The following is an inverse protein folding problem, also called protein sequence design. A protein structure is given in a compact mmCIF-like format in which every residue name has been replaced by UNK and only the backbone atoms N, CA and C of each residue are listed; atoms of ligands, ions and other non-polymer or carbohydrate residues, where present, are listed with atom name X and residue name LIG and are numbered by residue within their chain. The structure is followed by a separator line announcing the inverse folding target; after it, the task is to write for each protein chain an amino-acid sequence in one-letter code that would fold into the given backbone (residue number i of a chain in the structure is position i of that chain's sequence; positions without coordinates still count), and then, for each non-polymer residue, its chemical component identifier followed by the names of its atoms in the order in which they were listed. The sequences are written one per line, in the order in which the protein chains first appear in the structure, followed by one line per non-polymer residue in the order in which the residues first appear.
data_IF_791541073350
#
_entry.id   IF_791541073350
#
_cell.length_a   1.000
_cell.length_b   1.000
_cell.length_c   1.000
_cell.angle_alpha   90.00
_cell.angle_beta   90.00
_cell.angle_gamma   90.00
#
_symmetry.space_group_name_H-M   'P 1'
#
loop_
_entity.id
_entity.type
_entity.pdbx_description
1 polymer ?
#
# COMPACT_ATOMS: atom_id res chain seq x y z
N UNK A 1 10.53 10.46 40.13
CA UNK A 1 10.93 9.52 39.15
C UNK A 1 9.49 8.84 38.80
N UNK A 2 9.25 8.45 37.33
CA UNK A 2 9.91 8.94 36.39
C UNK A 2 9.11 9.36 34.92
N UNK A 3 10.21 10.08 34.53
CA UNK A 3 9.48 10.68 33.64
C UNK A 3 9.20 9.40 32.14
N UNK A 4 7.90 9.79 31.89
CA UNK A 4 7.51 8.35 30.82
C UNK A 4 8.53 8.77 29.92
N UNK A 5 9.11 8.01 29.11
CA UNK A 5 9.99 8.10 27.77
C UNK A 5 9.21 8.94 26.79
N UNK A 6 9.72 10.05 26.22
CA UNK A 6 9.43 10.72 25.08
C UNK A 6 10.51 10.26 23.60
N UNK A 7 9.74 8.97 22.95
CA UNK A 7 10.00 8.34 22.51
C UNK A 7 10.39 9.55 20.81
N UNK A 8 11.07 9.92 20.64
CA UNK A 8 11.52 10.92 19.47
C UNK A 8 11.32 9.95 18.43
N UNK A 9 10.34 9.77 18.28
CA UNK A 9 10.29 9.10 16.74
C UNK A 9 10.18 10.04 15.62
N UNK A 10 11.68 9.99 14.72
CA UNK A 10 11.33 10.28 13.63
C UNK A 10 10.15 10.80 12.88
N UNK A 11 10.20 11.47 11.73
CA UNK A 11 8.82 10.98 10.79
C UNK A 11 9.23 9.79 9.73
N UNK A 12 8.93 8.74 10.91
CA UNK A 12 8.64 7.33 10.19
C UNK A 12 7.41 7.80 9.54
N UNK A 13 7.11 7.44 7.82
CA UNK A 13 6.52 7.50 7.09
C UNK A 13 5.23 6.85 7.95
N UNK A 14 4.23 7.75 8.22
CA UNK A 14 3.53 7.53 9.14
C UNK A 14 2.56 6.06 8.81
N UNK A 15 2.77 5.24 9.27
CA UNK A 15 2.41 3.18 9.15
C UNK A 15 2.03 3.31 7.47
N UNK A 16 2.93 3.48 6.81
CA UNK A 16 2.80 2.94 5.53
C UNK A 16 3.39 1.06 5.71
N UNK A 17 2.35 0.13 5.54
CA UNK A 17 2.28 -1.29 5.08
C UNK A 17 2.99 -1.84 4.85
N UNK A 18 2.25 -1.27 3.31
CA UNK A 18 2.89 -1.97 1.81
C UNK A 18 3.09 -0.58 0.80
N UNK A 19 4.32 -0.89 -0.04
CA UNK A 19 4.24 -0.03 -1.26
C UNK A 19 4.50 -1.13 -2.17
N UNK A 20 3.59 -1.20 -3.10
CA UNK A 20 3.60 -1.64 -4.84
C UNK A 20 3.94 -0.70 -6.15
N UNK A 21 5.49 -0.80 -6.49
CA UNK A 21 5.54 -0.33 -7.43
C UNK A 21 5.34 -1.21 -8.80
N UNK A 22 4.57 -0.58 -9.67
CA UNK A 22 4.37 -1.42 -10.81
C UNK A 22 3.33 -2.24 -10.97
N UNK A 23 1.95 -2.05 -10.40
CA UNK A 23 1.36 -3.13 -10.45
C UNK A 23 0.15 -3.10 -11.39
N UNK A 24 0.42 -4.71 -11.83
CA UNK A 24 -0.76 -5.26 -13.23
C UNK A 24 -1.56 -6.27 -12.41
N UNK A 25 -2.15 -6.23 -12.92
CA UNK A 25 -3.83 -7.02 -12.66
C UNK A 25 -4.25 -7.35 -14.02
N UNK A 26 -4.08 -8.24 -14.40
CA UNK A 26 -4.66 -9.03 -15.81
C UNK A 26 -5.90 -10.35 -15.34
N UNK A 27 -6.69 -9.80 -15.44
CA UNK A 27 -8.07 -11.19 -15.40
C UNK A 27 -8.30 -12.07 -16.97
N UNK A 28 -7.68 -12.91 -17.09
CA UNK A 28 -8.37 -14.59 -17.93
C UNK A 28 -9.84 -14.27 -17.94
N UNK A 29 -10.33 -13.83 -19.08
CA UNK A 29 -12.13 -14.06 -19.69
C UNK A 29 -12.31 -14.47 -20.80
N UNK A 30 -13.41 -15.29 -21.08
CA UNK A 30 -13.68 -16.43 -22.03
C UNK A 30 -13.24 -15.33 -23.77
N UNK A 31 -13.66 -14.17 -23.33
CA UNK A 31 -13.22 -13.43 -24.71
C UNK A 31 -11.88 -12.85 -24.42
N UNK A 32 -10.99 -13.41 -23.31
CA UNK A 32 -9.44 -12.92 -23.56
C UNK A 32 -9.21 -12.12 -22.47
N UNK A 33 -7.92 -12.26 -22.30
CA UNK A 33 -6.87 -11.48 -21.24
C UNK A 33 -7.65 -9.57 -21.32
N UNK A 34 -8.01 -9.28 -20.22
CA UNK A 34 -8.16 -8.18 -19.78
C UNK A 34 -7.67 -7.70 -18.55
N UNK A 35 -6.91 -6.35 -19.07
CA UNK A 35 -5.59 -5.48 -17.92
C UNK A 35 -6.75 -4.70 -17.08
N UNK A 36 -7.09 -4.86 -15.76
CA UNK A 36 -7.75 -4.15 -14.62
C UNK A 36 -7.15 -3.17 -14.41
N UNK A 37 -5.64 -3.17 -14.25
CA UNK A 37 -4.92 -2.62 -13.60
C UNK A 37 -3.34 -2.29 -14.66
N UNK A 38 -3.00 -1.35 -14.76
CA UNK A 38 -1.75 -1.19 -15.71
C UNK A 38 -0.85 -0.01 -14.85
N UNK A 39 0.54 -0.92 -14.60
CA UNK A 39 1.13 -0.01 -14.36
C UNK A 39 0.64 1.04 -12.99
N UNK A 40 0.02 0.88 -11.87
CA UNK A 40 -0.15 1.51 -10.66
C UNK A 40 0.96 1.35 -9.65
N UNK A 41 1.75 2.76 -9.24
CA UNK A 41 2.43 3.10 -7.96
C UNK A 41 1.19 3.35 -6.84
N UNK A 42 1.49 2.91 -5.89
CA UNK A 42 0.56 2.98 -4.58
C UNK A 42 1.10 2.64 -3.01
N UNK A 43 0.70 3.38 -2.42
CA UNK A 43 1.16 2.96 -1.07
C UNK A 43 0.29 2.50 0.05
N UNK A 44 -0.21 1.86 0.50
CA UNK A 44 -1.37 1.48 1.17
C UNK A 44 -0.96 1.52 3.15
N UNK A 45 -1.65 2.35 3.86
CA UNK A 45 -1.20 2.91 5.17
C UNK A 45 -1.93 1.65 5.77
N UNK A 46 -1.49 1.66 7.15
CA UNK A 46 -2.80 0.90 8.13
C UNK A 46 -4.08 1.61 8.29
N UNK A 47 -5.37 0.62 8.08
CA UNK A 47 -6.15 1.32 8.03
C UNK A 47 -7.14 1.14 6.82
N UNK A 48 -6.15 1.15 5.95
CA UNK A 48 -6.49 2.12 4.31
C UNK A 48 -7.05 0.04 3.67
N UNK A 49 -8.39 0.50 2.96
CA UNK A 49 -8.29 -0.96 2.01
C UNK A 49 -8.66 -0.58 0.59
N UNK A 50 -7.96 -1.38 0.06
CA UNK A 50 -7.47 -1.74 -1.20
C UNK A 50 -8.57 -2.27 -2.00
N UNK A 51 -9.45 -1.42 -2.88
CA UNK A 51 -10.34 -1.96 -3.93
C UNK A 51 -9.72 -2.28 -5.39
N UNK A 52 -10.01 -3.04 -6.03
CA UNK A 52 -9.51 -3.51 -7.38
C UNK A 52 -10.48 -4.03 -8.45
#
# INVERSE_FOLDING_TARGET
MSLSETATQAPQPANVLLEVNDLRVTFATPDGDVTAVNDLNFTLRAGETLGI
#
